data_IF_215300507129
#
_entry.id   IF_215300507129
#
_cell.length_a   1.000
_cell.length_b   1.000
_cell.length_c   1.000
_cell.angle_alpha   90.00
_cell.angle_beta   90.00
_cell.angle_gamma   90.00
#
_symmetry.space_group_name_H-M   'P 1'
#
loop_
_entity.id
_entity.type
_entity.pdbx_description
1 polymer ?
#
# COMPACT_ATOMS: atom_id res chain seq x y z
N UNK A 1 -12.56 -3.29 -3.95
CA UNK A 1 -12.99 -2.88 -2.30
C UNK A 1 -11.94 -3.44 -1.50
N UNK A 2 -11.20 -2.29 -0.96
CA UNK A 2 -10.41 -2.37 0.04
C UNK A 2 -10.48 -3.28 0.67
N UNK A 3 -9.53 -4.30 1.60
CA UNK A 3 -9.98 -4.94 2.64
C UNK A 3 -9.35 -4.95 3.90
N UNK A 4 -9.97 -4.69 4.82
CA UNK A 4 -9.39 -4.27 6.42
C UNK A 4 -7.60 -5.05 5.86
N UNK A 5 -7.37 -5.94 5.61
CA UNK A 5 -6.15 -6.77 5.84
C UNK A 5 -5.34 -5.67 4.26
N UNK A 6 -5.66 -5.52 3.92
CA UNK A 6 -4.72 -4.70 2.44
C UNK A 6 -4.63 -3.19 3.66
N UNK A 7 -5.47 -2.53 3.63
CA UNK A 7 -5.10 -1.51 4.61
C UNK A 7 -3.95 -1.44 6.03
N UNK A 8 -3.94 -2.70 6.65
CA UNK A 8 -3.18 -3.23 7.59
C UNK A 8 -1.89 -3.56 6.92
N UNK A 9 -1.70 -3.78 5.80
CA UNK A 9 -0.28 -4.43 4.95
C UNK A 9 -0.04 -2.89 4.66
N UNK A 10 -0.68 -2.05 3.74
CA UNK A 10 -0.19 -0.72 3.41
C UNK A 10 0.29 0.20 4.99
N UNK A 11 -0.42 0.12 5.55
CA UNK A 11 -0.32 1.14 7.32
C UNK A 11 0.98 0.44 7.59
N UNK A 12 0.93 -0.77 7.54
CA UNK A 12 2.81 -1.69 8.16
C UNK A 12 3.79 -1.63 6.89
N UNK A 13 4.10 -0.95 5.72
CA UNK A 13 4.87 -0.43 5.20
C UNK A 13 5.59 0.50 5.17
N UNK A 14 5.93 0.94 6.08
CA UNK A 14 6.63 2.77 5.97
C UNK A 14 7.67 3.42 4.65
N UNK A 15 8.42 1.81 4.11
CA UNK A 15 9.09 2.04 2.79
C UNK A 15 7.97 2.69 2.27
N UNK A 16 6.83 1.84 1.82
CA UNK A 16 5.58 2.51 0.80
C UNK A 16 5.08 3.64 0.86
N UNK A 17 4.78 3.87 1.95
CA UNK A 17 4.59 5.28 2.60
C UNK A 17 4.68 6.47 2.33
N UNK A 18 6.59 6.20 2.40
CA UNK A 18 7.00 7.29 2.04
C UNK A 18 8.13 7.29 1.22
N UNK A 19 8.11 6.49 0.28
CA UNK A 19 8.81 6.73 -1.31
C UNK A 19 7.64 6.87 -2.38
N UNK A 20 6.25 6.98 -1.81
CA UNK A 20 5.18 7.20 -3.02
C UNK A 20 4.69 8.38 -3.19
N UNK A 21 4.90 9.26 -4.26
CA UNK A 21 4.42 10.46 -4.50
C UNK A 21 3.30 10.84 -4.83
N UNK A 22 2.30 11.05 -4.13
CA UNK A 22 1.06 11.15 -4.07
C UNK A 22 0.36 11.86 -5.52
N UNK A 23 -0.65 11.40 -6.17
CA UNK A 23 -1.71 12.17 -7.02
C UNK A 23 -3.12 12.27 -6.55
N UNK A 24 -3.75 13.13 -7.32
CA UNK A 24 -5.02 13.68 -6.50
C UNK A 24 -6.00 12.19 -7.06
N UNK A 25 -6.54 12.00 -5.85
CA UNK A 25 -7.68 10.88 -5.67
C UNK A 25 -6.88 9.45 -5.37
N UNK A 26 -5.37 9.42 -4.39
CA UNK A 26 -4.93 8.19 -4.00
C UNK A 26 -5.04 8.18 -2.54
N UNK A 27 -5.34 9.59 -1.67
CA UNK A 27 -5.90 9.30 -0.83
C UNK A 27 -6.56 8.59 -0.35
N UNK A 28 -6.44 8.05 0.89
CA UNK A 28 -7.52 7.34 1.42
C UNK A 28 -7.52 7.71 3.48
N UNK A 29 -8.88 8.17 4.03
CA UNK A 29 -8.70 8.06 4.68
C UNK A 29 -8.93 7.00 5.84
N UNK A 30 -8.20 6.38 7.18
CA UNK A 30 -8.53 4.88 7.46
C UNK A 30 -8.55 6.11 8.99
N UNK A 31 -10.08 6.08 9.70
CA UNK A 31 -10.48 6.84 10.58
C UNK A 31 -10.13 5.51 11.71
N UNK A 32 -10.67 6.24 13.11
CA UNK A 32 -11.02 5.12 14.16
C UNK A 32 -11.89 4.40 14.49
N UNK A 33 -12.89 3.93 13.27
CA UNK A 33 -13.64 2.94 13.06
C UNK A 33 -13.23 1.81 11.81
N UNK A 34 -12.31 2.14 11.29
CA UNK A 34 -12.05 1.21 10.18
C UNK A 34 -12.79 2.21 8.75
N UNK A 35 -13.15 3.00 8.94
CA UNK A 35 -14.33 4.03 7.79
C UNK A 35 -13.21 4.33 6.62
N UNK A 36 -13.28 3.36 5.54
CA UNK A 36 -12.24 3.62 4.59
C UNK A 36 -12.93 4.67 3.61
N UNK A 37 -12.30 6.37 3.68
CA UNK A 37 -13.02 7.32 3.05
C UNK A 37 -11.67 7.46 1.77
N UNK A 38 -12.45 7.80 0.84
CA UNK A 38 -11.31 8.54 -0.40
C UNK A 38 -11.36 10.21 -0.02
N UNK A 39 -9.98 10.77 -0.36
CA UNK A 39 -9.81 12.03 0.38
C UNK A 39 -9.56 12.61 -1.10
N UNK A 40 -10.22 13.73 -1.98
CA UNK A 40 -9.71 14.27 -2.93
C UNK A 40 -9.06 15.59 -2.39
N UNK A 41 -7.89 15.76 -2.36
CA UNK A 41 -6.96 17.47 -2.39
C UNK A 41 -6.68 18.10 -3.33
N UNK A 42 -6.43 19.26 -3.76
CA UNK A 42 -6.43 20.00 -4.75
C UNK A 42 -5.11 21.25 -3.82
N UNK A 43 -4.18 20.88 -4.39
CA UNK A 43 -2.91 22.08 -3.71
C UNK A 43 -3.36 23.40 -4.31
N UNK A 44 -3.42 24.57 -3.50
CA UNK A 44 -4.19 26.01 -3.51
C UNK A 44 -2.78 26.44 -2.65
N UNK A 45 -2.28 27.42 -3.73
CA UNK A 45 -0.88 28.29 -3.51
C UNK A 45 0.24 27.60 -2.19
N UNK A 46 0.54 26.00 -2.47
CA UNK A 46 1.29 25.51 -1.82
C UNK A 46 1.31 25.15 -0.39
N UNK A 47 -0.53 24.88 -0.36
CA UNK A 47 -1.42 24.37 1.34
C UNK A 47 -2.35 23.83 0.01
N UNK A 48 -2.03 22.19 0.99
CA UNK A 48 -3.07 21.35 0.83
C UNK A 48 -4.28 21.33 1.49
N UNK A 49 -5.13 21.79 0.42
CA UNK A 49 -6.79 21.66 0.94
C UNK A 49 -7.45 21.06 0.51
N UNK A 50 -8.19 20.45 1.46
CA UNK A 50 -9.17 19.16 1.09
C UNK A 50 -10.71 19.23 0.80
N UNK A 51 -10.89 19.18 -0.42
CA UNK A 51 -12.24 19.33 -0.97
C UNK A 51 -13.38 18.22 -0.62
N UNK A 52 -14.02 18.25 0.58
CA UNK A 52 -15.28 17.80 1.23
C UNK A 52 -15.77 16.31 0.57
N UNK A 53 -14.60 15.63 1.09
CA UNK A 53 -15.60 14.03 1.99
C UNK A 53 -16.45 14.25 2.89
N UNK A 54 -16.32 15.51 3.55
CA UNK A 54 -16.99 16.18 4.92
C UNK A 54 -17.94 15.56 5.31
N UNK A 55 -18.82 16.37 3.99
CA UNK A 55 -20.56 16.55 4.53
C UNK A 55 -20.77 15.02 4.16
N UNK A 56 -20.88 13.82 3.07
CA UNK A 56 -21.09 12.98 2.86
C UNK A 56 -20.63 11.36 3.98
N UNK A 57 -19.60 12.12 4.77
CA UNK A 57 -19.07 11.07 6.12
C UNK A 57 -19.27 11.38 7.32
N UNK A 58 -19.25 12.53 7.35
CA UNK A 58 -19.50 13.68 8.70
C UNK A 58 -17.73 13.40 9.73
N UNK A 59 -17.11 13.16 8.66
CA UNK A 59 -15.61 13.29 9.21
C UNK A 59 -14.83 14.79 9.81
N UNK A 60 -14.11 14.25 10.89
CA UNK A 60 -14.14 15.71 11.96
C UNK A 60 -13.08 16.43 11.46
N UNK A 61 -13.43 17.64 11.37
CA UNK A 61 -12.61 18.92 10.60
C UNK A 61 -11.51 18.67 11.05
N UNK A 62 -10.89 18.61 11.73
CA UNK A 62 -9.24 18.28 12.33
C UNK A 62 -8.98 16.54 12.17
N UNK A 63 -8.79 16.32 10.56
CA UNK A 63 -8.05 15.21 10.22
C UNK A 63 -6.46 14.91 11.12
N UNK A 64 -6.87 14.10 11.85
CA UNK A 64 -5.81 13.53 12.51
C UNK A 64 -4.29 12.77 10.82
N UNK A 65 -3.38 13.39 10.91
CA UNK A 65 -2.61 12.82 9.66
C UNK A 65 -1.90 11.36 10.02
N UNK A 66 -1.84 11.43 10.93
CA UNK A 66 -1.88 9.56 11.53
C UNK A 66 -3.14 8.65 11.23
N UNK A 67 -3.77 8.87 10.76
CA UNK A 67 -5.11 8.15 10.20
C UNK A 67 -4.93 8.14 8.49
N UNK A 68 -4.52 8.91 7.68
CA UNK A 68 -4.03 8.86 6.57
C UNK A 68 -3.03 7.83 5.90
N UNK A 69 -3.70 7.13 5.70
CA UNK A 69 -3.13 5.70 4.78
C UNK A 69 -3.38 5.95 3.21
N UNK A 70 -1.90 5.77 2.50
CA UNK A 70 -2.02 5.61 0.58
C UNK A 70 -2.38 3.98 0.65
N UNK A 71 -3.21 3.68 -0.15
CA UNK A 71 -3.94 2.96 -0.42
C UNK A 71 -3.82 2.18 -2.11
N UNK A 72 -2.21 1.81 -2.58
CA UNK A 72 -2.34 1.69 -4.16
C UNK A 72 -2.79 1.24 -4.85
N UNK A 73 -3.53 1.80 -6.38
CA UNK A 73 -3.71 0.42 -7.23
C UNK A 73 -3.04 -0.61 -7.59
N UNK A 74 -3.44 -1.59 -8.07
CA UNK A 74 -2.55 -2.41 -9.15
C UNK A 74 -1.48 -1.91 -9.83
N UNK A 75 -1.73 -0.84 -10.71
CA UNK A 75 -1.17 -0.31 -12.11
C UNK A 75 -0.21 0.56 -11.04
N UNK A 76 -0.11 1.70 -9.90
CA UNK A 76 1.05 2.10 -9.47
C UNK A 76 1.73 1.40 -8.84
N UNK A 77 1.26 0.09 -7.90
CA UNK A 77 2.01 -0.80 -7.34
C UNK A 77 3.07 -1.25 -8.73
N UNK A 78 2.55 -1.47 -9.63
CA UNK A 78 3.26 -2.08 -11.43
C UNK A 78 3.94 -0.95 -11.46
N UNK A 79 4.26 0.04 -11.80
CA UNK A 79 5.01 1.02 -11.94
C UNK A 79 5.74 1.12 -11.25
N UNK A 80 5.67 1.58 -9.67
CA UNK A 80 7.04 1.70 -8.73
C UNK A 80 7.96 0.58 -9.21
N UNK A 81 7.17 -0.80 -9.03
CA UNK A 81 8.34 -1.62 -9.34
C UNK A 81 9.34 -1.77 -10.79
N UNK A 82 8.37 -1.32 -11.87
CA UNK A 82 9.13 -0.99 -13.15
C UNK A 82 10.23 0.19 -13.00
N UNK A 83 9.64 1.03 -12.00
CA UNK A 83 10.46 2.16 -12.33
C UNK A 83 12.39 2.29 -11.03
N UNK A 84 11.71 1.11 -10.05
CA UNK A 84 12.71 0.62 -9.03
C UNK A 84 13.51 -0.49 -9.89
N UNK A 85 13.41 -0.76 -10.46
CA UNK A 85 14.00 -2.12 -11.10
C UNK A 85 14.19 -1.83 -12.90
N UNK A 86 15.12 -2.71 -13.54
CA UNK A 86 15.61 -2.06 -15.13
C UNK A 86 14.67 -3.14 -15.31
N UNK A 87 13.46 -3.55 -15.10
CA UNK A 87 12.65 -4.91 -15.46
C UNK A 87 12.19 -4.49 -16.61
N UNK A 88 11.57 -5.16 -17.74
CA UNK A 88 10.58 -5.02 -18.51
C UNK A 88 9.28 -5.64 -18.12
N UNK A 89 8.21 -5.14 -18.84
CA UNK A 89 7.24 -5.46 -18.32
C UNK A 89 6.67 -7.46 -18.24
N UNK A 90 7.40 -7.82 -19.38
CA UNK A 90 7.30 -9.36 -19.40
C UNK A 90 8.08 -9.79 -18.11
N UNK A 91 9.27 -9.36 -17.76
CA UNK A 91 9.94 -9.42 -16.87
C UNK A 91 8.62 -9.41 -15.11
N UNK A 92 8.21 -8.17 -14.91
CA UNK A 92 7.45 -8.16 -14.38
C UNK A 92 6.36 -8.89 -14.05
N UNK A 93 6.11 -9.61 -14.92
CA UNK A 93 4.81 -11.06 -14.73
C UNK A 93 5.62 -12.36 -14.53
N UNK A 94 6.84 -12.37 -15.19
CA UNK A 94 7.21 -13.21 -14.71
C UNK A 94 7.90 -13.78 -13.52
N UNK A 95 8.11 -12.72 -12.85
CA UNK A 95 8.91 -12.71 -11.33
C UNK A 95 7.71 -12.52 -10.45
N UNK A 96 6.06 -12.08 -11.13
CA UNK A 96 5.21 -12.09 -10.03
C UNK A 96 4.68 -13.47 -10.16
N UNK A 97 4.51 -14.45 -11.26
CA UNK A 97 3.94 -15.54 -11.34
C UNK A 97 5.27 -16.76 -10.60
N UNK A 98 6.29 -15.92 -10.50
CA UNK A 98 7.37 -16.84 -9.39
C UNK A 98 7.24 -16.72 -8.01
N UNK A 99 6.66 -15.56 -7.96
CA UNK A 99 6.32 -15.01 -6.37
C UNK A 99 4.92 -15.91 -5.96
N UNK A 100 4.19 -15.89 -6.62
CA UNK A 100 2.80 -16.45 -6.43
C UNK A 100 3.25 -17.99 -6.22
N UNK A 101 4.11 -18.48 -6.65
CA UNK A 101 4.12 -19.92 -6.31
C UNK A 101 5.15 -19.96 -5.12
N UNK A 102 5.79 -19.18 -4.52
CA UNK A 102 6.67 -19.54 -3.65
C UNK A 102 5.80 -19.14 -2.32
N UNK A 103 5.02 -18.38 -2.89
CA UNK A 103 3.77 -17.57 -1.55
C UNK A 103 3.40 -19.08 -0.58
N UNK A 104 3.46 -18.71 0.24
CA UNK A 104 3.04 -19.67 1.36
C UNK A 104 2.26 -19.28 2.68
N UNK A 105 2.15 -17.80 2.77
CA UNK A 105 1.12 -17.71 3.36
C UNK A 105 -0.39 -17.28 3.07
N UNK A 106 -1.30 -17.85 3.45
CA UNK A 106 -3.00 -17.76 3.50
C UNK A 106 -3.34 -15.94 3.31
N UNK A 107 -3.04 -15.58 4.23
CA UNK A 107 -3.66 -13.87 4.27
C UNK A 107 -3.57 -12.99 3.07
N UNK A 108 -2.86 -13.76 2.04
CA UNK A 108 -2.93 -12.76 0.76
C UNK A 108 -4.19 -13.48 0.23
N UNK A 109 -5.31 -13.10 -0.34
CA UNK A 109 -6.54 -13.50 -0.86
C UNK A 109 -7.02 -12.63 -2.03
N UNK A 110 -6.16 -11.80 -1.89
CA UNK A 110 -6.87 -10.94 -3.34
C UNK A 110 -5.87 -9.69 -4.19
N UNK A 111 -6.21 -9.72 -5.57
CA UNK A 111 -4.97 -9.09 -6.26
C UNK A 111 -3.95 -8.23 -6.13
N UNK A 112 -5.10 -7.11 -5.46
CA UNK A 112 -4.34 -5.83 -4.69
C UNK A 112 -3.47 -6.19 -3.62
N UNK A 113 -3.58 -7.59 -3.09
CA UNK A 113 -2.32 -8.03 -1.41
C UNK A 113 -1.70 -8.51 -2.14
N UNK A 114 -1.83 -9.61 -3.41
CA UNK A 114 -1.00 -10.08 -3.96
C UNK A 114 0.17 -9.34 -4.81
N UNK A 115 -0.33 -8.14 -5.34
CA UNK A 115 0.89 -6.97 -6.30
C UNK A 115 1.53 -6.25 -4.82
N UNK A 116 1.21 -6.17 -3.66
CA UNK A 116 1.56 -5.62 -2.85
C UNK A 116 2.67 -6.26 -2.03
N UNK A 117 2.38 -7.18 -1.84
CA UNK A 117 2.99 -8.61 -1.31
C UNK A 117 4.40 -8.46 -2.32
N UNK A 118 3.84 -8.51 -3.87
CA UNK A 118 5.08 -8.91 -4.80
C UNK A 118 6.24 -7.65 -4.99
N UNK A 119 5.70 -6.61 -4.63
CA UNK A 119 6.28 -5.36 -4.84
C UNK A 119 7.19 -5.08 -3.08
N UNK A 120 6.58 -5.51 -2.34
CA UNK A 120 7.45 -5.36 -1.09
C UNK A 120 8.60 -6.66 -0.87
N UNK A 121 8.16 -7.57 -1.72
CA UNK A 121 9.22 -8.73 -1.98
C UNK A 121 10.36 -7.99 -2.84
N UNK A 122 9.87 -7.82 -4.30
CA UNK A 122 10.97 -6.95 -5.20
C UNK A 122 11.51 -6.02 -4.97
N UNK A 123 11.10 -5.25 -4.07
CA UNK A 123 11.88 -3.87 -3.91
C UNK A 123 12.35 -4.10 -2.39
N UNK A 124 11.97 -4.46 -1.69
CA UNK A 124 12.08 -4.86 -0.01
C UNK A 124 12.90 -5.78 0.19
N UNK A 125 12.65 -6.58 -0.53
CA UNK A 125 12.73 -8.41 0.45
C UNK A 125 12.44 -8.88 1.45
N UNK A 126 11.25 -8.24 1.64
CA UNK A 126 9.78 -8.78 3.04
C UNK A 126 9.50 -9.41 2.28
N UNK A 127 8.14 -10.06 3.01
CA UNK A 127 7.74 -10.87 2.80
C UNK A 127 6.52 -10.72 4.08
N UNK A 128 5.23 -10.88 4.04
CA UNK A 128 3.99 -10.85 4.87
C UNK A 128 3.92 -11.98 5.68
N UNK A 129 4.33 -12.29 6.93
CA UNK A 129 4.04 -13.04 7.67
C UNK A 129 3.17 -12.67 8.99
N UNK A 130 2.28 -13.39 9.58
CA UNK A 130 1.25 -13.06 11.03
C UNK A 130 1.35 -11.71 11.22
N UNK A 131 0.93 -11.19 10.23
CA UNK A 131 0.81 -9.71 10.08
C UNK A 131 1.74 -8.47 10.58
N UNK A 132 2.75 -8.80 9.73
CA UNK A 132 3.78 -8.00 9.11
C UNK A 132 4.74 -8.70 8.21
N UNK A 133 5.15 -7.24 7.78
CA UNK A 133 6.87 -7.36 7.13
C UNK A 133 7.58 -7.60 7.30
N UNK A 134 8.11 -8.94 7.25
CA UNK A 134 9.49 -9.55 7.57
C UNK A 134 11.01 -9.74 6.41
N UNK A 135 11.85 -9.44 6.79
CA UNK A 135 12.97 -9.49 6.03
C UNK A 135 13.49 -10.93 5.82
N UNK A 136 13.54 -11.88 4.71
CA UNK A 136 14.21 -13.15 4.82
C UNK A 136 15.55 -13.81 5.30
N UNK A 137 16.07 -12.40 5.47
CA UNK A 137 17.54 -12.59 6.36
C UNK A 137 16.78 -12.53 8.11
N UNK A 138 15.59 -11.86 8.32
CA UNK A 138 15.24 -12.01 10.58
C UNK A 138 15.22 -13.47 10.32
N UNK A 139 14.64 -14.52 9.45
CA UNK A 139 14.02 -15.61 10.33
C UNK A 139 15.30 -16.35 10.30
N UNK A 140 16.51 -16.47 10.83
CA UNK A 140 17.69 -17.26 10.55
C UNK A 140 18.49 -17.03 12.21
N UNK A 141 17.59 -16.07 12.82
CA UNK A 141 18.25 -16.14 14.61
C UNK A 141 17.62 -16.81 15.35
N UNK A 142 16.30 -17.73 15.19
CA UNK A 142 15.49 -18.13 16.19
C UNK A 142 15.62 -19.52 16.20
N UNK A 143 16.70 -19.99 16.03
CA UNK A 143 17.20 -21.56 16.28
C UNK A 143 18.17 -21.88 17.57
#
# INVERSE_FOLDING_TARGET
MFTREYVRMCRKSKDLQVNWRPESGDWWYVGARDLICPIIYQEVGGKLQWSDIEHQYNLPRDIDLYGIVWLPRIDQLQGMIMENTTAKYDELIEGFLYFMKTLSDPAIQNPAQLWLGYYMYATQQKNWKEGRWVKETESVIEQ
#
